data_IF_333476255550
#
_entry.id   IF_333476255550
#
_cell.length_a   1.000
_cell.length_b   1.000
_cell.length_c   1.000
_cell.angle_alpha   90.00
_cell.angle_beta   90.00
_cell.angle_gamma   90.00
#
_symmetry.space_group_name_H-M   'P 1'
#
loop_
_entity.id
_entity.type
_entity.pdbx_description
1 polymer ?
#
# COMPACT_ATOMS: atom_id res chain seq x y z
N UNK A 1 -0.11 8.26 0.96
CA UNK A 1 1.19 8.60 1.34
C UNK A 1 1.85 7.14 1.43
N UNK A 2 3.07 7.48 1.49
CA UNK A 2 4.48 6.50 2.17
C UNK A 2 5.54 7.47 3.34
N UNK A 3 5.77 6.90 3.42
CA UNK A 3 7.14 6.85 4.44
C UNK A 3 8.51 6.34 4.43
N UNK A 4 9.69 7.20 3.89
CA UNK A 4 10.86 6.93 4.35
C UNK A 4 11.93 8.20 4.52
N UNK A 5 13.11 7.41 4.60
CA UNK A 5 14.39 8.73 4.68
C UNK A 5 14.44 9.01 3.50
N UNK A 6 14.20 10.36 2.90
CA UNK A 6 14.31 10.52 1.53
C UNK A 6 15.41 10.97 0.95
N UNK A 7 16.20 11.67 2.42
CA UNK A 7 17.21 12.82 2.27
C UNK A 7 18.58 12.03 3.01
N UNK A 8 18.64 10.85 3.63
CA UNK A 8 19.84 10.15 4.05
C UNK A 8 20.10 10.82 5.55
N UNK A 9 19.24 11.07 6.52
CA UNK A 9 19.56 11.98 7.21
C UNK A 9 19.27 11.06 8.72
N UNK A 10 18.04 9.69 8.35
CA UNK A 10 18.31 8.35 9.46
C UNK A 10 16.49 9.26 10.20
N UNK A 11 15.53 10.51 9.61
CA UNK A 11 14.06 10.40 9.74
C UNK A 11 13.66 10.04 8.99
N UNK A 12 12.62 9.34 9.52
CA UNK A 12 11.39 8.97 8.43
C UNK A 12 10.71 10.64 7.74
N UNK A 13 10.70 10.58 6.63
CA UNK A 13 10.08 11.74 6.13
C UNK A 13 8.11 10.97 5.33
N UNK A 14 7.79 11.64 5.40
CA UNK A 14 6.40 11.70 4.54
C UNK A 14 6.48 12.02 3.35
N UNK A 15 5.49 10.77 2.35
CA UNK A 15 5.35 11.24 0.57
C UNK A 15 4.32 11.21 0.45
N UNK A 16 3.10 12.04 0.11
CA UNK A 16 1.58 12.65 -0.07
C UNK A 16 1.06 12.86 -1.41
N UNK A 17 0.34 12.05 -1.89
CA UNK A 17 -0.11 12.69 -3.21
C UNK A 17 -1.12 13.93 -3.00
N UNK A 18 -0.70 15.07 -3.68
CA UNK A 18 -1.54 15.88 -3.43
C UNK A 18 -2.83 16.37 -4.10
N UNK A 19 -4.12 16.81 -3.28
CA UNK A 19 -4.91 16.95 -3.75
C UNK A 19 -5.01 18.43 -4.89
N UNK A 20 -4.51 18.90 -4.84
CA UNK A 20 -3.96 19.46 -6.23
C UNK A 20 -4.27 18.63 -7.78
N UNK A 21 -4.13 17.37 -7.78
CA UNK A 21 -4.58 16.43 -8.49
C UNK A 21 -3.27 16.61 -10.02
N UNK A 22 -2.36 16.75 -9.27
CA UNK A 22 -1.35 17.00 -10.60
C UNK A 22 0.53 16.44 -9.50
N UNK A 23 0.54 16.24 -8.16
CA UNK A 23 1.86 16.54 -7.74
C UNK A 23 1.92 15.64 -6.54
N UNK A 24 2.89 15.48 -6.12
CA UNK A 24 3.14 14.92 -4.81
C UNK A 24 3.85 15.47 -4.07
N UNK A 25 4.25 15.89 -3.19
CA UNK A 25 4.20 16.16 -1.68
C UNK A 25 5.16 15.80 -0.86
N UNK A 26 6.91 16.52 -0.43
CA UNK A 26 7.24 15.91 0.31
C UNK A 26 7.33 17.13 1.49
N UNK A 27 7.52 16.14 2.92
CA UNK A 27 7.76 16.45 4.03
C UNK A 27 8.67 16.23 4.86
N UNK A 28 9.64 16.76 4.71
CA UNK A 28 11.13 16.27 5.50
C UNK A 28 11.05 15.93 7.27
N UNK A 29 11.02 14.88 7.94
CA UNK A 29 11.37 14.72 9.29
C UNK A 29 12.20 15.75 10.34
N UNK A 30 11.40 16.09 10.75
CA UNK A 30 12.47 16.55 11.84
C UNK A 30 13.39 15.51 13.14
N UNK A 31 12.19 14.47 12.98
CA UNK A 31 12.86 13.81 14.08
C UNK A 31 12.17 13.31 15.73
N UNK A 32 11.39 14.77 15.88
CA UNK A 32 10.45 14.61 17.14
C UNK A 32 9.31 15.06 16.81
N UNK A 33 8.60 14.07 16.01
CA UNK A 33 7.23 13.75 15.27
C UNK A 33 6.76 15.08 14.35
N UNK A 34 7.47 15.84 14.71
CA UNK A 34 7.31 17.06 13.48
C UNK A 34 7.58 16.95 11.86
N UNK A 35 7.51 17.82 11.11
CA UNK A 35 7.72 17.91 9.80
C UNK A 35 7.90 19.12 9.44
N UNK A 36 8.69 19.35 8.31
CA UNK A 36 8.99 20.70 7.72
C UNK A 36 8.09 20.89 6.65
N UNK A 37 7.91 22.04 5.95
CA UNK A 37 7.70 22.56 5.14
C UNK A 37 7.41 21.86 3.82
N UNK A 38 6.11 21.62 3.23
CA UNK A 38 6.18 20.41 1.88
C UNK A 38 6.96 21.18 1.17
N UNK A 39 7.20 20.13 0.18
CA UNK A 39 8.29 20.85 -1.16
C UNK A 39 7.40 19.56 -1.86
N UNK A 40 7.19 20.26 -2.92
CA UNK A 40 5.78 19.77 -4.43
C UNK A 40 6.89 19.36 -5.74
N UNK A 41 7.02 18.09 -6.37
CA UNK A 41 6.99 17.67 -7.50
C UNK A 41 5.77 17.27 -8.93
N UNK A 42 5.80 17.95 -9.28
CA UNK A 42 4.72 17.30 -10.57
C UNK A 42 5.17 16.10 -11.16
N UNK A 43 3.51 15.32 -11.02
CA UNK A 43 3.51 14.03 -11.32
C UNK A 43 2.71 14.20 -13.02
N UNK A 44 1.83 12.95 -13.32
CA UNK A 44 0.51 13.48 -14.19
C UNK A 44 -0.44 14.30 -13.28
N UNK A 45 -1.74 13.92 -14.33
CA UNK A 45 -2.94 14.32 -13.44
C UNK A 45 -3.86 12.93 -13.19
N UNK A 46 -4.07 13.33 -11.97
CA UNK A 46 -4.76 12.31 -11.24
C UNK A 46 -3.85 11.44 -10.39
N UNK A 47 -2.52 11.96 -9.86
CA UNK A 47 -2.30 10.69 -9.08
C UNK A 47 -3.37 10.03 -8.30
N UNK A 48 -3.16 9.10 -7.69
CA UNK A 48 -3.79 8.17 -6.68
C UNK A 48 -3.02 6.77 -5.90
N UNK A 49 -1.72 6.96 -5.57
CA UNK A 49 -1.04 6.18 -4.85
C UNK A 49 0.42 7.17 -5.32
N UNK A 50 1.28 6.66 -3.81
CA UNK A 50 2.55 7.05 -4.28
C UNK A 50 3.42 6.07 -3.52
N UNK A 51 4.22 5.35 -4.13
CA UNK A 51 5.20 4.13 -3.52
C UNK A 51 6.53 5.22 -4.02
N UNK A 52 7.14 3.98 -2.41
CA UNK A 52 8.87 4.84 -2.24
C UNK A 52 9.23 3.83 -2.34
N UNK A 53 10.49 3.58 -3.23
CA UNK A 53 11.26 2.41 -3.68
C UNK A 53 12.23 2.63 -4.68
N UNK A 54 13.63 1.80 -4.35
CA UNK A 54 15.18 2.68 -4.89
C UNK A 54 15.01 1.53 -6.48
N UNK A 55 14.40 2.24 -7.28
CA UNK A 55 13.67 1.65 -8.95
C UNK A 55 15.41 1.49 -9.77
N UNK A 56 16.38 2.04 -9.56
CA UNK A 56 17.77 2.39 -10.27
C UNK A 56 18.79 1.91 -9.68
N UNK A 57 18.99 0.83 -8.34
CA UNK A 57 19.66 0.29 -8.12
C UNK A 57 21.46 1.40 -6.75
N UNK A 58 20.43 2.94 -6.93
CA UNK A 58 21.55 3.87 -6.40
C UNK A 58 21.45 4.09 -4.57
N UNK A 59 20.75 2.70 -4.05
CA UNK A 59 20.12 3.29 -2.34
C UNK A 59 19.83 4.65 -2.22
N UNK A 60 19.49 5.11 -3.45
CA UNK A 60 18.40 6.54 -3.26
C UNK A 60 16.63 5.95 -3.28
N UNK A 61 15.89 6.08 -2.42
CA UNK A 61 14.84 5.82 -2.24
C UNK A 61 14.16 7.28 -3.25
N UNK A 62 13.23 6.27 -4.83
CA UNK A 62 12.86 7.10 -5.51
C UNK A 62 10.90 6.92 -5.43
N UNK A 63 10.33 7.31 -5.96
CA UNK A 63 9.11 7.59 -6.52
C UNK A 63 8.55 6.88 -7.66
N UNK A 64 7.71 6.10 -7.21
CA UNK A 64 6.42 5.77 -8.08
C UNK A 64 4.87 5.96 -7.62
N UNK A 65 3.93 6.58 -9.07
CA UNK A 65 3.14 7.29 -9.17
C UNK A 65 2.16 7.12 -9.88
N UNK A 66 1.12 5.96 -9.79
CA UNK A 66 -0.11 6.30 -10.54
C UNK A 66 -0.43 7.42 -10.87
N UNK A 67 -1.32 7.55 -12.59
CA UNK A 67 -1.72 8.70 -12.45
C UNK A 67 -3.40 8.16 -13.34
N UNK A 68 -4.11 8.19 -12.94
CA UNK A 68 -5.40 7.95 -13.36
C UNK A 68 -6.14 8.02 -14.79
N UNK A 69 -6.20 9.95 -14.86
CA UNK A 69 -6.71 10.98 -15.71
C UNK A 69 -5.94 10.41 -17.01
N UNK A 70 -3.97 10.60 -17.05
CA UNK A 70 -3.56 10.37 -17.95
C UNK A 70 -3.01 8.94 -18.58
N UNK A 71 -3.33 7.68 -17.86
CA UNK A 71 -3.29 6.45 -17.82
C UNK A 71 -1.53 6.18 -17.98
N UNK A 72 -0.85 6.62 -17.03
CA UNK A 72 0.41 6.55 -17.05
C UNK A 72 0.78 6.15 -15.74
N UNK A 73 2.11 6.00 -15.26
CA UNK A 73 3.01 6.11 -14.22
C UNK A 73 4.29 6.59 -14.12
N UNK A 74 4.32 8.38 -13.61
CA UNK A 74 5.34 8.53 -12.93
C UNK A 74 6.20 8.31 -12.65
N UNK A 75 7.83 8.21 -13.12
CA UNK A 75 8.74 7.69 -12.03
C UNK A 75 9.72 8.73 -11.79
N UNK A 76 9.89 9.14 -10.63
CA UNK A 76 10.91 10.28 -9.98
C UNK A 76 11.67 9.69 -9.29
N UNK A 77 13.26 9.77 -10.08
CA UNK A 77 14.58 9.23 -9.39
C UNK A 77 14.81 10.44 -8.25
N UNK A 78 15.41 10.19 -7.27
CA UNK A 78 15.79 10.66 -5.89
C UNK A 78 17.61 11.20 -6.48
N UNK A 79 17.81 12.29 -6.35
CA UNK A 79 19.44 12.45 -6.47
C UNK A 79 20.11 12.41 -5.26
N UNK A 80 19.70 11.76 -3.86
CA UNK A 80 19.96 11.58 -2.54
C UNK A 80 20.34 12.16 -1.56
N UNK A 81 19.05 13.42 -1.71
CA UNK A 81 19.35 14.44 -0.60
C UNK A 81 17.73 15.16 -0.31
N UNK A 82 16.99 14.24 -1.00
CA UNK A 82 15.33 14.45 -0.79
C UNK A 82 14.70 15.38 -2.14
N UNK A 83 15.75 15.91 -2.59
CA UNK A 83 15.68 16.05 -4.18
C UNK A 83 15.37 15.40 -5.65
N UNK A 84 14.43 15.22 -6.43
CA UNK A 84 13.68 14.41 -7.10
C UNK A 84 14.10 15.12 -8.70
N UNK A 85 14.30 14.12 -9.48
CA UNK A 85 14.68 14.69 -10.96
C UNK A 85 13.29 14.68 -11.74
N UNK A 86 12.62 15.30 -13.02
CA UNK A 86 11.59 15.25 -13.53
C UNK A 86 10.92 13.80 -13.63
N UNK A 87 9.40 14.13 -13.46
CA UNK A 87 9.62 12.39 -13.95
C UNK A 87 9.41 11.79 -15.21
N UNK A 88 9.87 10.72 -15.30
CA UNK A 88 9.57 10.27 -16.45
C UNK A 88 8.62 9.25 -16.69
N UNK A 89 7.75 9.38 -17.77
CA UNK A 89 6.50 8.19 -17.77
C UNK A 89 6.66 7.32 -18.58
N UNK A 90 6.04 6.31 -18.04
CA UNK A 90 5.65 4.85 -18.06
C UNK A 90 4.13 4.54 -18.64
N UNK A 91 4.15 4.05 -19.64
CA UNK A 91 2.80 3.20 -20.18
C UNK A 91 2.16 2.52 -19.18
N UNK A 92 1.37 2.37 -18.13
CA UNK A 92 0.67 1.24 -17.59
C UNK A 92 -0.54 0.16 -17.90
N UNK A 93 -0.49 -0.11 -19.62
CA UNK A 93 -0.68 -1.23 -20.25
C UNK A 93 -2.58 -1.16 -19.99
N UNK A 94 -2.85 -0.27 -19.68
CA UNK A 94 -4.21 0.10 -20.32
C UNK A 94 -4.83 1.75 -20.00
N UNK A 95 -6.27 1.70 -18.97
CA UNK A 95 -6.62 3.02 -18.64
C UNK A 95 -7.33 2.87 -16.75
N UNK A 96 -6.63 4.10 -16.15
CA UNK A 96 -7.01 4.17 -14.73
C UNK A 96 -6.32 3.30 -14.05
N UNK A 97 -4.68 3.79 -14.32
CA UNK A 97 -4.03 2.88 -12.98
C UNK A 97 -4.32 4.04 -11.66
N UNK A 98 -4.57 2.61 -10.62
CA UNK A 98 -5.13 2.90 -9.33
C UNK A 98 -4.23 2.56 -8.25
N UNK A 99 -3.19 1.89 -8.35
CA UNK A 99 -2.10 1.43 -7.40
C UNK A 99 -1.14 0.61 -7.80
N UNK A 100 0.05 0.71 -7.45
CA UNK A 100 1.17 0.46 -7.89
C UNK A 100 1.68 -0.49 -6.48
N UNK A 101 2.63 -1.36 -6.72
CA UNK A 101 3.63 -1.74 -6.05
C UNK A 101 4.82 -1.97 -6.49
N UNK A 102 5.86 -1.99 -6.24
CA UNK A 102 7.40 -2.12 -6.19
C UNK A 102 8.43 -2.99 -5.37
N UNK A 103 8.50 -4.23 -6.12
CA UNK A 103 9.19 -5.48 -6.29
C UNK A 103 9.93 -6.18 -7.26
N UNK A 104 11.12 -7.13 -6.75
CA UNK A 104 11.17 -7.82 -7.77
C UNK A 104 10.42 -9.11 -8.04
N UNK A 105 10.25 -9.24 -9.07
CA UNK A 105 9.48 -10.60 -9.01
C UNK A 105 9.80 -11.40 -10.12
N UNK A 106 11.32 -11.09 -10.95
CA UNK A 106 11.68 -12.06 -11.71
C UNK A 106 13.21 -12.47 -11.26
N UNK A 107 13.36 -12.38 -10.03
CA UNK A 107 15.09 -12.72 -9.51
C UNK A 107 16.04 -12.32 -9.79
N UNK A 108 15.77 -10.92 -10.52
CA UNK A 108 17.29 -10.85 -11.16
C UNK A 108 18.15 -9.29 -10.03
N UNK A 109 17.39 -8.98 -8.80
CA UNK A 109 17.43 -8.30 -8.22
C UNK A 109 17.43 -6.40 -7.90
N UNK A 110 16.46 -6.79 -9.52
CA UNK A 110 15.64 -5.13 -9.64
C UNK A 110 14.41 -4.97 -9.35
N UNK A 111 14.24 -4.05 -9.06
CA UNK A 111 12.75 -3.77 -8.29
C UNK A 111 11.54 -3.57 -9.80
N UNK A 112 10.65 -4.15 -9.59
CA UNK A 112 9.95 -4.14 -10.88
C UNK A 112 8.51 -3.32 -10.52
N UNK A 113 7.74 -2.88 -11.25
CA UNK A 113 6.02 -2.41 -11.14
C UNK A 113 5.17 -2.63 -11.20
N UNK A 114 4.56 -3.32 -10.44
CA UNK A 114 2.68 -4.20 -10.74
C UNK A 114 1.98 -2.79 -10.11
N UNK A 115 0.88 -2.77 -11.49
CA UNK A 115 0.13 -1.92 -11.77
C UNK A 115 -1.33 -2.56 -11.68
N UNK A 116 -2.15 -1.93 -10.96
CA UNK A 116 -3.89 -2.29 -10.51
C UNK A 116 -4.50 -1.21 -11.64
N UNK A 117 -4.54 -1.78 -12.56
CA UNK A 117 -5.45 -1.01 -14.02
C UNK A 117 -6.94 -0.77 -13.95
N UNK A 118 -7.66 -0.36 -13.57
CA UNK A 118 -8.75 -0.66 -13.12
C UNK A 118 -9.79 -0.66 -14.47
N UNK A 119 -9.36 0.27 -15.10
CA UNK A 119 -10.29 0.61 -16.73
C UNK A 119 -10.19 -0.64 -17.45
N UNK A 120 -9.28 -1.04 -17.53
CA UNK A 120 -8.83 -1.98 -18.15
C UNK A 120 -8.87 -3.83 -17.63
N UNK A 121 -9.69 -3.56 -16.72
CA UNK A 121 -9.67 -5.09 -16.23
C UNK A 121 -8.55 -6.11 -15.99
N UNK A 122 -7.18 -5.50 -15.79
CA UNK A 122 -6.06 -5.99 -15.74
C UNK A 122 -5.23 -5.55 -14.28
N UNK A 123 -4.10 -6.40 -13.82
CA UNK A 123 -2.98 -6.63 -13.00
C UNK A 123 -1.88 -6.66 -14.31
N UNK A 124 -0.75 -4.98 -14.54
CA UNK A 124 0.16 -5.02 -15.65
C UNK A 124 1.03 -4.89 -14.71
N UNK A 125 2.32 -5.64 -15.18
CA UNK A 125 3.77 -5.41 -14.50
C UNK A 125 4.49 -5.14 -15.59
N UNK A 126 5.67 -3.97 -15.03
CA UNK A 126 6.74 -3.47 -15.94
C UNK A 126 8.08 -4.00 -15.36
N UNK A 127 8.90 -4.71 -16.35
CA UNK A 127 10.07 -5.31 -15.45
C UNK A 127 11.01 -4.38 -15.99
N UNK A 128 12.18 -4.06 -14.79
CA UNK A 128 13.23 -3.32 -14.41
C UNK A 128 14.38 -4.08 -15.63
N UNK A 129 14.77 -2.90 -16.24
CA UNK A 129 16.09 -3.29 -16.29
C UNK A 129 17.41 -3.36 -15.48
N UNK A 130 17.03 -2.45 -14.62
CA UNK A 130 18.07 -2.24 -13.34
C UNK A 130 18.62 -0.52 -13.45
N UNK A 131 18.18 0.49 -14.28
CA UNK A 131 18.94 1.67 -14.67
C UNK A 131 17.48 2.57 -14.38
N UNK A 132 16.31 1.66 -13.77
CA UNK A 132 15.10 3.09 -13.48
C UNK A 132 14.12 3.06 -15.01
N UNK A 133 14.78 1.95 -15.79
CA UNK A 133 13.82 1.98 -17.08
C UNK A 133 13.19 0.89 -17.45
N UNK A 134 12.10 0.45 -17.50
CA UNK A 134 11.03 -0.17 -18.08
C UNK A 134 10.81 -0.71 -18.97
N UNK A 135 11.34 -1.73 -19.85
CA UNK A 135 10.92 -1.64 -21.46
C UNK A 135 10.05 -2.39 -21.59
N UNK A 136 9.85 -3.37 -20.81
CA UNK A 136 9.10 -4.63 -20.93
C UNK A 136 7.60 -4.49 -20.25
N UNK A 137 6.46 -4.94 -20.54
CA UNK A 137 5.09 -4.43 -19.91
C UNK A 137 3.98 -5.78 -20.54
N UNK A 138 3.88 -6.46 -19.27
CA UNK A 138 2.80 -7.68 -19.29
C UNK A 138 1.81 -7.45 -18.55
N UNK A 139 0.46 -7.80 -19.17
CA UNK A 139 -1.15 -7.54 -18.41
C UNK A 139 -1.74 -8.95 -18.07
N UNK A 140 -2.16 -8.57 -17.03
CA UNK A 140 -3.01 -10.23 -16.99
C UNK A 140 -4.51 -9.36 -16.53
N UNK A 141 -5.63 -10.46 -17.22
CA UNK A 141 -6.56 -9.74 -17.03
C UNK A 141 -7.49 -10.42 -15.29
N UNK A 142 -7.78 -9.60 -15.20
CA UNK A 142 -8.84 -10.04 -13.73
C UNK A 142 -9.89 -10.03 -14.53
N UNK A 143 -11.06 -10.86 -13.13
CA UNK A 143 -12.53 -11.21 -12.98
C UNK A 143 -12.99 -9.70 -13.29
N UNK A 144 -12.84 -8.88 -12.18
CA UNK A 144 -13.08 -7.64 -12.03
C UNK A 144 -12.57 -6.23 -12.00
N UNK A 145 -12.69 -5.09 -11.80
CA UNK A 145 -11.89 -3.78 -11.72
C UNK A 145 -11.09 -4.15 -10.85
N UNK A 146 -9.49 -4.19 -10.66
CA UNK A 146 -8.57 -4.06 -9.59
C UNK A 146 -8.55 -2.86 -9.36
N UNK A 147 -8.40 -2.56 -7.69
CA UNK A 147 -8.06 -1.80 -7.33
C UNK A 147 -7.29 -0.78 -6.78
N UNK A 148 -6.56 -2.34 -5.58
CA UNK A 148 -5.71 -2.16 -5.60
C UNK A 148 -4.57 -3.41 -5.47
N UNK A 149 -3.43 -3.00 -5.12
CA UNK A 149 -2.53 -4.88 -5.45
C UNK A 149 -1.22 -4.27 -4.38
N UNK A 150 -1.29 -5.77 -3.95
CA UNK A 150 -0.02 -5.98 -2.73
C UNK A 150 0.80 -7.14 -3.33
N UNK A 151 2.68 -7.47 -2.72
CA UNK A 151 2.83 -8.54 -3.63
C UNK A 151 3.95 -8.71 -2.17
N UNK A 152 4.05 -10.26 -1.94
CA UNK A 152 4.97 -11.09 -1.09
C UNK A 152 5.13 -12.25 -1.85
N UNK A 153 5.94 -13.59 -1.25
CA UNK A 153 5.77 -14.66 -1.70
C UNK A 153 4.79 -15.38 -0.43
N UNK A 154 3.79 -16.07 -0.95
CA UNK A 154 2.94 -16.56 -0.47
C UNK A 154 2.73 -18.10 -0.59
N UNK A 155 3.55 -18.59 -1.26
CA UNK A 155 4.10 -19.93 -1.62
C UNK A 155 5.18 -20.44 -0.96
N UNK A 156 6.20 -20.29 -0.66
CA UNK A 156 7.74 -20.00 -0.13
C UNK A 156 8.19 -20.46 -1.15
N UNK A 157 8.35 -19.94 -2.52
CA UNK A 157 9.03 -20.55 -3.77
C UNK A 157 9.92 -19.23 -3.75
N UNK A 158 10.28 -18.12 -2.84
CA UNK A 158 10.66 -17.17 -2.86
C UNK A 158 10.33 -16.13 -4.36
N UNK A 159 9.43 -15.94 -5.07
CA UNK A 159 8.85 -15.50 -5.76
C UNK A 159 8.01 -14.44 -5.65
N UNK A 160 7.79 -13.22 -5.97
CA UNK A 160 6.80 -12.26 -4.79
C UNK A 160 5.38 -12.97 -5.56
N UNK A 161 4.31 -13.42 -5.52
CA UNK A 161 2.94 -13.39 -5.56
C UNK A 161 2.37 -12.07 -5.62
N UNK A 162 1.18 -12.19 -6.29
CA UNK A 162 0.57 -10.23 -6.33
C UNK A 162 -1.18 -11.00 -5.54
N UNK A 163 -1.35 -9.99 -5.00
CA UNK A 163 -2.87 -10.03 -3.96
C UNK A 163 -3.79 -8.99 -4.63
N UNK A 164 -4.79 -9.09 -5.11
CA UNK A 164 -5.58 -7.77 -5.51
C UNK A 164 -6.56 -7.83 -5.28
N UNK A 165 -6.93 -6.33 -4.84
CA UNK A 165 -8.49 -5.76 -4.24
C UNK A 165 -9.32 -5.48 -5.58
N UNK A 166 -10.52 -6.63 -5.94
CA UNK A 166 -11.59 -6.28 -6.45
C UNK A 166 -12.52 -5.42 -6.34
N UNK A 167 -12.53 -4.47 -6.35
CA UNK A 167 -13.72 -3.38 -6.05
C UNK A 167 -15.29 -3.68 -6.36
N UNK A 168 -15.29 -3.57 -7.52
CA UNK A 168 -16.62 -3.97 -7.77
C UNK A 168 -16.55 -5.55 -7.72
N UNK A 169 -16.80 -6.15 -6.91
CA UNK A 169 -16.65 -7.74 -6.39
C UNK A 169 -17.09 -7.81 -4.90
N UNK A 170 -17.02 -8.94 -4.60
CA UNK A 170 -17.42 -9.56 -3.58
C UNK A 170 -15.90 -10.41 -3.48
N UNK A 171 -14.59 -10.33 -4.33
CA UNK A 171 -13.57 -11.33 -3.91
C UNK A 171 -12.05 -10.63 -4.10
N UNK A 172 -11.28 -11.41 -3.15
CA UNK A 172 -10.05 -10.80 -3.99
C UNK A 172 -9.64 -11.37 -4.81
N UNK A 173 -8.15 -11.76 -5.91
CA UNK A 173 -7.51 -12.09 -6.26
C UNK A 173 -6.06 -12.52 -5.61
N UNK A 174 -6.13 -13.45 -6.19
CA UNK A 174 -4.45 -14.35 -6.41
C UNK A 174 -3.89 -14.65 -7.55
N UNK A 175 -2.64 -14.07 -7.92
CA UNK A 175 -1.87 -14.32 -8.89
C UNK A 175 -0.31 -14.74 -8.84
N UNK A 176 -0.19 -16.19 -9.02
CA UNK A 176 0.81 -16.97 -8.56
C UNK A 176 1.95 -16.28 -9.11
N UNK A 177 3.16 -16.13 -9.14
CA UNK A 177 4.38 -15.98 -9.85
C UNK A 177 4.75 -17.73 -10.25
N UNK A 178 5.17 -17.61 -11.49
CA UNK A 178 6.08 -18.70 -12.42
C UNK A 178 7.78 -18.88 -11.65
N UNK A 179 8.15 -17.71 -11.16
CA UNK A 179 9.10 -17.92 -11.04
C UNK A 179 9.96 -16.96 -11.50
N UNK A 180 10.04 -16.36 -12.36
CA UNK A 180 10.40 -15.46 -14.08
C UNK A 180 9.63 -14.07 -13.94
N UNK A 181 8.86 -13.64 -13.15
CA UNK A 181 8.20 -12.45 -13.50
C UNK A 181 6.58 -12.79 -14.69
N UNK A 182 6.40 -13.89 -14.95
CA UNK A 182 5.23 -14.17 -15.21
C UNK A 182 4.54 -15.18 -14.68
N UNK A 183 3.35 -14.64 -14.52
CA UNK A 183 2.06 -14.88 -13.51
C UNK A 183 1.15 -15.80 -13.97
N UNK A 184 0.69 -17.14 -13.10
CA UNK A 184 -0.73 -17.95 -13.38
C UNK A 184 -2.26 -17.30 -13.79
N UNK A 185 -2.96 -17.69 -14.19
CA UNK A 185 -4.39 -17.75 -14.27
C UNK A 185 -5.03 -16.93 -12.84
N UNK A 186 -5.55 -15.89 -12.77
CA UNK A 186 -6.19 -15.24 -11.38
C UNK A 186 -6.57 -16.75 -10.59
N UNK A 187 -6.47 -16.53 -9.56
CA UNK A 187 -7.68 -17.38 -8.54
C UNK A 187 -8.18 -16.82 -7.23
N UNK A 188 -9.34 -16.61 -7.29
CA UNK A 188 -10.79 -16.05 -6.82
C UNK A 188 -10.48 -16.35 -4.86
N UNK A 189 -10.96 -15.60 -4.40
CA UNK A 189 -11.11 -15.75 -2.91
C UNK A 189 -12.22 -14.79 -2.55
N UNK A 190 -13.09 -15.46 -2.06
CA UNK A 190 -14.74 -14.60 -1.44
C UNK A 190 -14.22 -13.48 -0.63
N UNK A 191 -14.53 -12.38 -0.29
CA UNK A 191 -14.62 -11.46 0.64
C UNK A 191 -15.84 -10.66 0.64
N UNK A 192 -16.31 -10.06 1.61
CA UNK A 192 -17.18 -8.94 1.84
C UNK A 192 -17.42 -8.32 0.52
N UNK A 193 -18.05 -6.90 0.22
CA UNK A 193 -18.50 -6.30 -0.84
C UNK A 193 -17.23 -4.75 -0.75
N UNK A 194 -16.61 -4.72 -1.79
CA UNK A 194 -16.07 -3.49 -2.07
C UNK A 194 -14.77 -3.46 -1.43
N UNK A 195 -14.01 -4.64 -1.45
CA UNK A 195 -12.81 -4.40 -1.32
C UNK A 195 -11.94 -3.76 -2.02
N UNK A 196 -11.20 -2.76 -0.92
CA UNK A 196 -10.38 -1.38 -1.31
C UNK A 196 -9.29 -1.51 -1.01
N UNK A 197 -8.59 -1.75 0.01
CA UNK A 197 -7.25 -1.36 0.27
C UNK A 197 -6.85 -2.96 1.17
N UNK A 198 -5.17 -3.46 0.63
CA UNK A 198 -5.15 -4.65 1.51
C UNK A 198 -3.68 -4.50 1.57
N UNK A 199 -3.11 -5.66 2.94
CA UNK A 199 -1.73 -5.42 3.37
C UNK A 199 -1.59 -6.98 3.52
N UNK A 200 -0.55 -7.61 3.57
CA UNK A 200 0.11 -8.62 3.87
C UNK A 200 1.12 -8.00 4.76
N UNK A 201 0.71 -9.30 6.12
CA UNK A 201 1.33 -9.60 7.12
C UNK A 201 1.37 -10.79 7.78
N UNK A 202 2.36 -11.97 8.29
CA UNK A 202 2.20 -12.67 9.23
C UNK A 202 1.76 -12.18 10.24
N UNK A 203 0.15 -12.52 10.22
CA UNK A 203 -0.60 -11.87 12.03
C UNK A 203 -1.02 -13.25 12.62
N UNK A 204 -0.53 -14.44 12.34
CA UNK A 204 -1.10 -15.35 13.22
C UNK A 204 0.33 -16.18 13.74
N UNK A 205 1.61 -15.43 13.12
CA UNK A 205 3.03 -15.70 13.56
C UNK A 205 3.27 -17.52 13.29
N UNK A 206 3.01 -17.65 12.08
CA UNK A 206 3.54 -18.97 11.56
C UNK A 206 4.24 -18.71 10.30
N UNK A 207 4.78 -18.11 9.75
CA UNK A 207 5.76 -17.44 9.04
C UNK A 207 5.79 -16.75 7.43
N UNK A 208 3.86 -17.18 7.39
CA UNK A 208 3.57 -16.90 5.97
C UNK A 208 2.57 -15.43 6.26
N UNK A 209 2.86 -14.92 5.10
CA UNK A 209 2.31 -13.73 4.80
C UNK A 209 0.44 -13.86 4.63
N UNK A 210 -0.34 -13.43 5.60
CA UNK A 210 -2.08 -13.70 5.59
C UNK A 210 -2.57 -12.35 4.89
N UNK A 211 -3.37 -12.58 4.17
CA UNK A 211 -4.55 -11.42 3.79
C UNK A 211 -4.83 -10.62 4.79
N UNK A 212 -4.89 -9.33 4.78
CA UNK A 212 -5.60 -8.65 5.70
C UNK A 212 -5.97 -7.38 4.42
N UNK A 213 -7.42 -7.48 4.62
CA UNK A 213 -8.46 -7.09 3.58
C UNK A 213 -9.22 -5.52 3.61
N UNK A 214 -9.44 -4.89 3.77
CA UNK A 214 -10.63 -3.13 4.11
C UNK A 214 -11.98 -3.28 2.92
N UNK A 215 -12.78 -4.33 3.18
CA UNK A 215 -14.07 -3.89 2.50
C UNK A 215 -15.20 -2.95 3.18
N UNK A 216 -14.37 -1.44 2.06
CA UNK A 216 -14.93 -0.05 2.43
C UNK A 216 -16.41 -0.30 2.24
N UNK A 217 -17.39 -1.16 1.38
CA UNK A 217 -19.00 -0.57 1.34
C UNK A 217 -19.56 -1.48 2.55
N UNK A 218 -18.39 -2.91 3.17
CA UNK A 218 -19.27 -3.76 4.02
C UNK A 218 -18.54 -3.27 4.99
N UNK A 219 -18.42 -2.19 5.61
CA UNK A 219 -17.82 -1.84 6.67
C UNK A 219 -17.08 -2.77 7.76
N UNK A 220 -16.03 -3.80 6.96
CA UNK A 220 -15.36 -4.38 7.86
C UNK A 220 -14.06 -4.50 7.45
N UNK A 221 -13.39 -5.43 7.75
CA UNK A 221 -12.17 -5.99 7.93
C UNK A 221 -11.94 -7.35 7.52
N UNK A 222 -11.77 -8.39 6.35
CA UNK A 222 -11.14 -9.51 6.34
C UNK A 222 -10.04 -9.99 6.64
N UNK A 223 -9.73 -10.74 6.66
CA UNK A 223 -8.70 -11.92 7.32
C UNK A 223 -8.33 -13.49 6.93
N UNK A 224 -7.56 -13.40 5.33
CA UNK A 224 -7.59 -14.77 5.24
C UNK A 224 -6.16 -15.15 5.55
N UNK A 225 -5.89 -16.36 6.35
CA UNK A 225 -4.96 -17.15 6.91
C UNK A 225 -4.00 -17.81 5.80
N UNK A 226 -3.27 -18.04 5.36
CA UNK A 226 -2.51 -18.40 4.31
C UNK A 226 -2.06 -19.79 4.86
N UNK A 227 -2.11 -21.32 4.42
CA UNK A 227 -1.84 -22.56 4.26
C UNK A 227 -0.36 -22.72 4.28
N UNK A 228 0.60 -21.50 3.92
CA UNK A 228 1.96 -21.99 2.98
C UNK A 228 1.91 -22.04 1.95
N UNK A 229 0.59 -22.69 0.87
CA UNK A 229 1.23 -22.71 -0.50
C UNK A 229 0.13 -22.07 -1.57
N UNK A 230 0.36 -20.60 -0.94
CA UNK A 230 -0.18 -19.93 -1.95
C UNK A 230 -2.02 -20.08 -1.75
N UNK A 231 -2.51 -20.73 -0.79
CA UNK A 231 -3.72 -21.46 -0.14
C UNK A 231 -4.08 -20.46 0.75
N UNK A 232 -5.37 -19.58 0.65
CA UNK A 232 -5.79 -19.36 1.93
C UNK A 232 -7.14 -20.05 2.66
N UNK A 233 -7.67 -19.34 3.92
CA UNK A 233 -8.76 -19.99 4.51
C UNK A 233 -9.62 -19.76 4.18
N UNK A 234 -10.88 -19.78 4.12
CA UNK A 234 -11.98 -19.23 4.30
C UNK A 234 -12.02 -17.48 5.03
N UNK A 235 -12.28 -16.30 4.98
CA UNK A 235 -12.30 -15.14 5.37
C UNK A 235 -12.79 -15.00 6.90
N UNK A 236 -12.25 -14.45 7.87
CA UNK A 236 -12.45 -14.30 9.38
C UNK A 236 -12.88 -12.98 8.94
N UNK A 237 -13.82 -12.61 9.43
CA UNK A 237 -14.23 -10.75 9.57
C UNK A 237 -14.70 -9.92 10.71
N UNK A 238 -14.28 -9.29 11.27
CA UNK A 238 -14.21 -8.14 11.72
C UNK A 238 -14.86 -6.93 11.57
N UNK A 239 -16.08 -6.38 11.88
CA UNK A 239 -16.70 -5.20 11.55
C UNK A 239 -16.03 -3.71 12.41
N UNK A 240 -15.76 -2.64 11.33
CA UNK A 240 -15.78 -1.42 12.32
C UNK A 240 -16.40 -0.59 12.01
N UNK A 241 -17.62 -0.86 12.60
CA UNK A 241 -19.17 0.04 12.64
C UNK A 241 -19.46 0.46 11.24
N UNK A 242 -20.57 0.74 11.63
CA UNK A 242 -21.73 1.09 10.33
C UNK A 242 -21.12 2.39 9.61
N UNK A 243 -21.56 2.53 8.61
CA UNK A 243 -21.17 4.00 7.92
C UNK A 243 -20.09 4.27 8.26
N UNK A 244 -19.29 3.82 8.36
CA UNK A 244 -17.21 4.32 8.55
C UNK A 244 -16.41 4.40 7.55
N UNK A 245 -16.81 3.82 6.36
CA UNK A 245 -16.02 3.61 5.14
C UNK A 245 -14.39 3.27 5.48
N UNK A 246 -14.06 2.28 5.88
CA UNK A 246 -12.49 2.05 6.17
C UNK A 246 -11.76 2.03 5.28
N UNK A 247 -11.06 2.54 4.53
CA UNK A 247 -10.42 3.60 3.31
C UNK A 247 -9.02 2.59 3.35
N UNK A 248 -8.18 3.47 4.81
CA UNK A 248 -6.75 2.79 4.49
C UNK A 248 -6.45 1.70 5.60
N UNK A 249 -5.37 0.58 5.87
CA UNK A 249 -4.94 -0.19 7.11
C UNK A 249 -3.60 -0.15 6.71
N UNK A 250 -3.25 -0.47 8.11
CA UNK A 250 -1.76 -0.94 8.16
C UNK A 250 -1.80 -2.28 9.53
N UNK A 251 -0.56 -2.64 9.61
CA UNK A 251 -0.66 -4.02 10.28
C UNK A 251 0.84 -3.49 11.09
N UNK A 252 0.76 -3.44 12.45
CA UNK A 252 1.98 -3.23 13.73
C UNK A 252 1.22 -3.53 14.90
N UNK A 253 2.52 -3.96 15.70
CA UNK A 253 2.21 -4.00 17.17
C UNK A 253 2.27 -3.09 17.75
N UNK A 254 0.94 -2.67 18.06
CA UNK A 254 0.33 -1.29 18.64
C UNK A 254 0.17 -1.24 20.23
N UNK A 255 0.88 -2.50 20.94
CA UNK A 255 0.41 -2.51 22.51
C UNK A 255 2.16 -3.39 23.35
N UNK A 256 2.70 -3.44 22.11
CA UNK A 256 4.32 -4.06 22.41
C UNK A 256 3.96 -5.58 22.72
N UNK A 257 3.15 -6.44 22.74
CA UNK A 257 3.05 -7.52 22.57
C UNK A 257 3.40 -8.57 22.12
N UNK A 258 4.51 -8.05 20.88
CA UNK A 258 4.84 -8.88 19.95
C UNK A 258 3.70 -9.58 18.84
N UNK A 259 2.50 -9.63 18.73
CA UNK A 259 0.94 -9.75 18.11
C UNK A 259 1.06 -9.05 16.97
N UNK A 260 1.42 -8.68 16.07
CA UNK A 260 0.75 -7.63 14.34
C UNK A 260 -0.59 -7.22 14.93
N UNK A 261 -0.78 -6.03 14.99
CA UNK A 261 -2.74 -5.49 15.02
C UNK A 261 -3.11 -5.14 13.95
N UNK A 262 -3.97 -4.93 13.68
CA UNK A 262 -4.67 -4.13 12.91
C UNK A 262 -4.87 -2.67 12.98
N UNK A 263 -4.45 -1.54 12.34
CA UNK A 263 -5.04 -0.38 12.39
C UNK A 263 -5.56 0.35 11.09
N UNK A 264 -6.56 1.25 11.19
CA UNK A 264 -7.55 1.13 9.94
C UNK A 264 -8.16 2.70 9.98
N UNK A 265 -8.22 2.94 9.17
CA UNK A 265 -8.53 4.72 9.18
C UNK A 265 -10.07 4.48 8.34
N UNK A 266 -10.79 5.19 9.41
CA UNK A 266 -12.40 5.42 9.03
C UNK A 266 -13.28 6.24 8.59
N UNK A 267 -12.89 6.90 7.42
CA UNK A 267 -12.78 8.40 6.48
C UNK A 267 -13.88 8.73 6.58
N UNK A 268 -15.34 8.33 7.01
CA UNK A 268 -16.46 9.22 7.31
C UNK A 268 -16.46 9.63 9.03
N UNK A 269 -15.88 9.22 9.35
CA UNK A 269 -16.23 9.16 11.00
C UNK A 269 -14.73 9.80 11.62
N UNK A 270 -13.80 10.49 10.28
CA UNK A 270 -12.46 11.31 10.88
C UNK A 270 -11.85 10.39 12.23
N UNK A 271 -11.90 8.98 11.77
CA UNK A 271 -11.02 8.21 13.46
C UNK A 271 -9.93 6.98 12.60
N UNK A 272 -9.33 6.96 13.60
CA UNK A 272 -8.73 5.27 13.49
C UNK A 272 -9.20 4.01 14.63
N UNK A 273 -8.74 3.68 13.73
CA UNK A 273 -9.40 1.99 14.73
C UNK A 273 -8.02 1.30 14.80
N UNK A 274 -8.17 0.80 15.97
CA UNK A 274 -7.23 -0.47 16.01
C UNK A 274 -8.01 -1.45 16.90
N UNK A 275 -7.44 -2.89 15.87
CA UNK A 275 -7.99 -4.30 16.90
C UNK A 275 -6.99 -4.80 17.33
N UNK A 276 -6.91 -5.28 18.36
CA UNK A 276 -5.75 -6.17 18.56
C UNK A 276 -5.88 -7.23 18.52
N UNK A 277 -4.38 -8.46 18.29
CA UNK A 277 -4.18 -9.45 18.05
C UNK A 277 -4.24 -10.36 19.10
N UNK A 278 -5.52 -11.15 19.20
CA UNK A 278 -5.85 -12.02 20.62
C UNK A 278 -4.72 -13.71 20.14
N UNK A 279 -3.70 -13.18 19.23
CA UNK A 279 -3.26 -15.20 19.17
C UNK A 279 -4.33 -15.58 18.11
N UNK A 280 -2.83 -15.95 17.27
CA UNK A 280 -2.95 -17.16 15.83
C UNK A 280 -3.81 -16.54 14.97
N UNK A 281 -4.30 -15.12 14.81
CA UNK A 281 -4.62 -14.66 13.41
C UNK A 281 -6.07 -13.86 14.14
N UNK A 282 -6.40 -14.05 15.39
CA UNK A 282 -8.12 -13.59 16.01
C UNK A 282 -7.94 -11.88 16.28
N UNK A 283 -8.78 -11.59 16.23
CA UNK A 283 -8.42 -9.64 16.77
C UNK A 283 -9.75 -9.50 17.56
N UNK A 284 -9.72 -9.03 18.48
CA UNK A 284 -10.26 -8.18 19.33
C UNK A 284 -11.83 -7.11 18.81
N UNK A 285 -12.32 -6.59 19.46
CA UNK A 285 -13.63 -5.46 19.34
C UNK A 285 -12.55 -4.07 19.16
N UNK A 286 -13.08 -3.23 17.82
CA UNK A 286 -12.41 -2.43 17.68
C UNK A 286 -12.33 -0.80 18.75
N UNK A 287 -10.84 -0.70 19.00
CA UNK A 287 -10.99 0.75 19.71
C UNK A 287 -10.83 1.73 18.70
N UNK A 288 -11.48 3.13 19.06
CA UNK A 288 -11.44 4.09 18.24
C UNK A 288 -11.03 5.27 18.45
N UNK A 289 -9.99 5.90 17.74
CA UNK A 289 -9.07 7.50 18.61
C UNK A 289 -9.39 8.63 17.12
N UNK A 290 -9.27 9.39 17.66
CA UNK A 290 -9.56 10.64 16.47
C UNK A 290 -8.77 10.92 16.18
N UNK A 291 -8.74 11.09 14.80
CA UNK A 291 -7.80 11.26 14.29
C UNK A 291 -6.98 12.35 13.81
N UNK A 292 -8.46 13.58 13.84
CA UNK A 292 -8.19 14.84 13.59
C UNK A 292 -8.20 15.52 12.21
N UNK A 293 -8.19 14.29 10.97
CA UNK A 293 -8.24 14.32 9.61
C UNK A 293 -9.18 13.01 9.51
N UNK A 294 -10.00 13.31 7.91
CA UNK A 294 -10.22 11.99 7.43
C UNK A 294 -9.74 11.26 6.43
N UNK A 295 -8.79 10.24 7.50
CA UNK A 295 -7.88 8.92 6.67
C UNK A 295 -7.92 8.66 4.83
N UNK A 296 -7.26 9.08 4.84
CA UNK A 296 -7.24 8.48 3.21
C UNK A 296 -5.54 7.54 2.79
N UNK A 297 -4.46 8.31 3.39
CA UNK A 297 -3.19 7.23 3.22
C UNK A 297 -3.20 7.26 5.08
N UNK A 298 -2.25 5.89 5.26
CA UNK A 298 -1.82 5.86 6.68
C UNK A 298 -0.71 5.08 6.63
N UNK A 299 0.44 5.44 8.01
CA UNK A 299 1.41 4.92 8.23
C UNK A 299 1.52 4.57 9.47
N UNK A 300 2.55 3.36 10.25
CA UNK A 300 2.81 3.31 11.12
C UNK A 300 4.08 2.85 11.58
N UNK A 301 4.97 4.09 12.42
CA UNK A 301 6.10 3.96 12.54
C UNK A 301 6.50 4.72 13.93
N UNK A 302 8.05 4.76 14.48
CA UNK A 302 8.03 5.26 15.94
C UNK A 302 8.67 6.75 15.41
N UNK A 303 7.98 8.04 14.79
CA UNK A 303 8.62 9.06 14.17
C UNK A 303 9.40 10.14 15.54
N UNK A 304 8.83 9.80 16.26
CA UNK A 304 9.50 10.47 17.52
C UNK A 304 10.86 10.46 18.52
N UNK A 305 10.90 8.77 18.19
CA UNK A 305 12.30 7.75 18.90
C UNK A 305 12.11 7.21 19.90
N UNK A 306 10.62 7.06 20.88
CA UNK A 306 10.46 6.59 21.90
C UNK A 306 10.13 4.98 21.70
N UNK A 307 10.66 4.37 21.14
CA UNK A 307 10.18 3.15 20.85
C UNK A 307 8.78 2.44 20.44
N UNK A 308 7.68 3.27 20.16
CA UNK A 308 6.61 2.97 20.29
C UNK A 308 6.29 3.31 18.71
N UNK A 309 5.08 2.44 18.23
CA UNK A 309 4.49 2.55 17.19
C UNK A 309 4.07 3.91 17.44
N UNK A 310 3.62 5.06 16.67
CA UNK A 310 2.89 6.07 15.63
C UNK A 310 2.06 5.93 15.06
N UNK A 311 0.68 6.86 14.94
CA UNK A 311 0.07 6.10 13.75
C UNK A 311 0.36 7.57 12.80
N UNK A 312 0.43 7.63 11.44
CA UNK A 312 0.53 9.30 10.92
C UNK A 312 -0.68 9.21 9.77
N UNK A 313 -1.34 9.86 10.07
CA UNK A 313 -2.52 9.61 9.01
C UNK A 313 -2.44 11.06 8.36
N UNK A 314 -2.59 10.71 6.34
CA UNK A 314 -3.14 11.62 5.48
C UNK A 314 -5.01 11.81 5.56
N UNK A 315 -5.48 13.42 5.61
CA UNK A 315 -6.59 13.97 5.12
C UNK A 315 -6.85 13.97 4.05
N UNK A 316 -8.32 13.81 3.45
CA UNK A 316 -8.90 14.05 2.18
C UNK A 316 -9.35 15.47 2.06
N UNK A 317 -9.52 16.07 3.37
CA UNK A 317 -10.67 17.53 3.43
C UNK A 317 -9.41 18.12 3.57
N UNK A 318 -8.31 18.16 4.53
CA UNK A 318 -7.45 19.08 4.70
C UNK A 318 -6.58 18.66 4.13
N UNK A 319 -5.65 19.29 3.58
CA UNK A 319 -3.76 19.96 3.37
C UNK A 319 -3.14 19.80 4.27
N UNK A 320 -3.43 18.41 5.25
CA UNK A 320 -2.63 18.18 6.89
C UNK A 320 -2.60 16.58 7.02
N UNK A 321 -0.94 16.26 7.38
CA UNK A 321 -1.01 14.90 8.22
C UNK A 321 -1.29 15.66 9.34
N UNK A 322 -1.98 14.51 10.73
CA UNK A 322 -2.00 13.89 11.60
C UNK A 322 -1.20 13.20 12.00
N UNK A 323 -0.57 13.33 13.16
CA UNK A 323 0.52 12.15 13.76
C UNK A 323 -0.23 12.01 15.55
N UNK A 324 -0.54 10.65 15.47
CA UNK A 324 -0.96 10.43 16.75
C UNK A 324 0.34 9.39 17.65
N UNK A 325 0.50 10.15 18.63
CA UNK A 325 1.17 9.56 19.75
C UNK A 325 0.52 8.64 20.49
N UNK A 326 1.04 7.44 20.95
CA UNK A 326 0.16 6.99 22.05
C UNK A 326 -0.94 6.30 21.84
N UNK A 327 -1.60 5.62 20.93
CA UNK A 327 -2.92 4.98 20.73
C UNK A 327 -3.03 3.89 20.94
#
# INVERSE_FOLDING_TARGET
MAMADVNGDNKLDIVVVNNDGTSVGILLGVGDGTFGSQTTYPTGDSPTQVVIADVNGDNHPDLVVPNSSVNNISVLLNSGSGTFLPQVSYACGGNGPQSVAVIDVNGDNNRDIIIAVSGANNVTVLLNSGSGTFPSLTSYTTVNAPYFVAAADLNNDNYPDIVVALSGATNIGVLLNAGNGTFLAITTYTTSTGPWRITLADVNIDTQPDIVVVNRDSANIGVFLNAGSGTFSGQTTYTTGSSTFPNTLAVADMNSDNLPDIVVGLQSTSKIGILLNAGSGTFGAITVYTAGVSPEGMAVADVNGDSKPDVIASGNNVNSVSVLLHC
#
